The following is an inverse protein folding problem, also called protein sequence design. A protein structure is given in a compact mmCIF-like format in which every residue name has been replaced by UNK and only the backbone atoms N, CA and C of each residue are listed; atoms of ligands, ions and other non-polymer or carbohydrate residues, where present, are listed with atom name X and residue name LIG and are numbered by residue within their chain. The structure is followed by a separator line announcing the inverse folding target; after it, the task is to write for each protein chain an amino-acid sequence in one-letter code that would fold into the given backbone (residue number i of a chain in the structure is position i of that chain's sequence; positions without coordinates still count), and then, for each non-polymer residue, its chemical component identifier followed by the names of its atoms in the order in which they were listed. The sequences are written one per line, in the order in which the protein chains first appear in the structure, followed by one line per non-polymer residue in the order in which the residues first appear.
data_IF_398451434276
#
_entry.id   IF_398451434276
#
_cell.length_a   1.000
_cell.length_b   1.000
_cell.length_c   1.000
_cell.angle_alpha   90.00
_cell.angle_beta   90.00
_cell.angle_gamma   90.00
#
_symmetry.space_group_name_H-M   'P 1'
#
loop_
_entity.id
_entity.type
_entity.pdbx_description
1 polymer ?
#
# COMPACT_ATOMS: atom_id res chain seq x y z
N UNK A 1 67.39 1.25 -4.26
CA UNK A 1 66.86 -0.07 -3.64
C UNK A 1 65.23 1.40 -3.03
N UNK A 2 64.22 1.01 -4.24
CA UNK A 2 63.07 1.86 -4.32
C UNK A 2 62.03 1.35 -3.04
N UNK A 3 62.07 2.45 -2.75
CA UNK A 3 60.92 2.43 -1.35
C UNK A 3 59.88 3.73 -1.81
N UNK A 4 58.52 3.28 -2.75
CA UNK A 4 57.48 4.46 -2.72
C UNK A 4 56.61 4.88 -1.41
N UNK A 5 56.62 6.05 -0.77
CA UNK A 5 55.43 6.22 -0.04
C UNK A 5 54.47 7.29 -0.76
N UNK A 6 53.59 7.00 -0.84
CA UNK A 6 52.38 7.76 -1.14
C UNK A 6 51.53 7.10 -0.03
N UNK A 7 50.94 8.16 0.07
CA UNK A 7 49.83 8.24 1.64
C UNK A 7 49.58 9.46 2.09
N UNK A 8 48.74 10.21 1.24
CA UNK A 8 47.53 11.33 1.72
C UNK A 8 48.12 12.32 3.32
N UNK A 9 47.95 13.12 3.24
CA UNK A 9 47.13 14.89 3.56
C UNK A 9 46.01 14.67 3.39
N UNK A 10 45.18 14.91 4.48
CA UNK A 10 43.70 15.10 4.58
C UNK A 10 43.12 15.03 5.94
N UNK A 11 43.30 15.40 7.00
CA UNK A 11 42.61 15.26 7.84
C UNK A 11 41.60 16.52 7.49
N UNK A 12 40.25 16.14 7.52
CA UNK A 12 39.11 17.49 7.57
C UNK A 12 37.79 16.70 8.19
N UNK A 13 37.70 17.13 9.62
CA UNK A 13 36.70 17.61 9.84
C UNK A 13 35.64 16.96 10.29
N UNK A 14 35.65 15.73 11.02
CA UNK A 14 34.46 15.32 12.54
C UNK A 14 33.92 16.77 12.86
N UNK A 15 32.71 16.70 11.86
CA UNK A 15 31.70 17.18 12.50
C UNK A 15 30.49 17.78 11.71
N UNK A 16 29.43 17.24 11.73
CA UNK A 16 27.90 17.36 11.41
C UNK A 16 27.13 16.34 11.43
N UNK A 17 27.38 16.00 12.93
CA UNK A 17 25.89 14.80 13.40
C UNK A 17 25.11 15.85 13.94
N UNK A 18 24.30 16.42 12.69
CA UNK A 18 23.51 17.23 12.98
C UNK A 18 22.42 16.79 14.55
N UNK A 19 22.64 17.02 15.67
CA UNK A 19 21.89 16.86 16.71
C UNK A 19 20.21 17.63 16.42
N UNK A 20 19.57 16.35 17.21
CA UNK A 20 18.05 17.16 16.35
C UNK A 20 17.69 18.31 16.95
N UNK A 21 17.42 19.20 16.25
CA UNK A 21 17.32 20.40 16.20
C UNK A 21 15.88 20.44 17.33
N UNK A 22 16.20 20.56 18.78
CA UNK A 22 15.00 20.93 19.23
C UNK A 22 14.34 21.89 19.03
N UNK A 23 13.39 22.13 18.58
CA UNK A 23 12.51 23.00 18.65
C UNK A 23 11.78 23.17 19.70
N UNK A 24 12.17 24.13 20.46
CA UNK A 24 11.33 24.43 21.80
C UNK A 24 10.00 25.06 21.39
N UNK A 25 9.95 25.77 20.50
CA UNK A 25 8.77 26.29 20.17
C UNK A 25 7.25 25.74 20.91
N UNK A 26 6.26 25.57 21.52
CA UNK A 26 5.31 24.98 21.89
C UNK A 26 4.43 24.96 20.20
N UNK A 27 4.66 24.14 19.92
CA UNK A 27 3.82 23.50 18.42
C UNK A 27 2.37 23.52 18.79
N UNK A 28 1.51 24.14 17.98
CA UNK A 28 0.00 24.11 17.74
C UNK A 28 -0.47 22.42 17.91
N UNK A 29 -1.84 22.07 18.43
CA UNK A 29 -1.88 20.88 18.90
C UNK A 29 -2.43 20.55 17.63
N UNK A 30 -3.34 21.20 16.57
CA UNK A 30 -3.82 20.77 15.39
C UNK A 30 -2.62 20.75 14.37
N UNK A 31 -1.84 21.74 14.15
CA UNK A 31 -0.93 21.65 13.50
C UNK A 31 0.01 20.93 13.32
N UNK A 32 0.16 20.15 14.69
CA UNK A 32 1.12 19.13 15.08
C UNK A 32 0.28 17.68 14.61
N UNK A 33 -0.67 17.64 14.61
CA UNK A 33 -1.90 16.41 14.08
C UNK A 33 -1.81 16.39 12.88
N UNK A 34 -2.30 17.75 12.00
CA UNK A 34 -1.67 17.39 10.89
C UNK A 34 -0.61 17.33 9.93
N UNK A 35 0.72 17.79 10.89
CA UNK A 35 1.64 17.39 9.92
C UNK A 35 2.08 15.41 9.96
N UNK A 36 1.13 15.39 11.31
CA UNK A 36 1.95 13.51 11.27
C UNK A 36 0.68 13.18 10.88
N UNK A 37 -0.91 13.54 10.59
CA UNK A 37 -1.71 12.60 9.57
C UNK A 37 -0.91 12.68 7.97
N UNK A 38 -0.81 13.88 8.05
CA UNK A 38 0.20 14.09 5.83
C UNK A 38 1.15 13.05 5.68
N UNK A 39 2.14 12.61 7.03
CA UNK A 39 3.18 11.38 6.96
C UNK A 39 2.96 10.15 6.63
N UNK A 40 1.91 10.07 7.99
CA UNK A 40 1.27 8.86 8.56
C UNK A 40 0.65 7.90 7.16
N UNK A 41 1.40 6.56 7.29
CA UNK A 41 1.41 5.25 6.27
C UNK A 41 0.02 4.58 6.85
N UNK A 42 -0.38 4.34 7.74
CA UNK A 42 -1.25 3.70 8.71
C UNK A 42 -2.50 4.49 9.20
N UNK A 43 -3.82 3.85 10.14
CA UNK A 43 -4.27 4.54 10.94
C UNK A 43 -4.16 5.05 12.63
N UNK A 44 -3.87 6.33 13.07
CA UNK A 44 -3.15 6.52 14.59
C UNK A 44 -4.52 6.49 15.60
N UNK A 45 -3.94 5.87 16.44
CA UNK A 45 -4.88 5.99 17.98
C UNK A 45 -4.62 7.26 18.25
N UNK A 46 -5.78 7.24 19.21
CA UNK A 46 -5.61 8.52 19.94
C UNK A 46 -5.10 8.32 20.62
N UNK A 47 -4.33 7.41 21.27
CA UNK A 47 -3.66 6.73 22.53
C UNK A 47 -2.36 6.91 22.17
N UNK A 48 -1.72 6.64 20.74
CA UNK A 48 -0.91 6.66 20.52
C UNK A 48 -0.35 8.12 19.80
N UNK A 49 -1.26 8.49 19.72
CA UNK A 49 -1.17 10.52 18.91
C UNK A 49 -0.84 11.52 20.65
N UNK A 50 -1.53 11.38 21.70
CA UNK A 50 -1.70 11.56 22.53
C UNK A 50 -0.72 11.40 23.89
N UNK A 51 0.12 10.35 23.54
CA UNK A 51 1.41 9.61 24.28
C UNK A 51 2.26 10.95 23.51
N UNK A 52 2.62 10.55 22.23
CA UNK A 52 3.82 11.41 21.13
C UNK A 52 3.73 12.74 21.17
N UNK A 53 2.32 13.20 21.29
CA UNK A 53 2.08 14.62 21.48
C UNK A 53 2.16 15.28 23.19
N UNK A 54 2.30 14.34 23.45
CA UNK A 54 2.29 15.04 24.96
C UNK A 54 0.96 15.36 25.82
N UNK A 55 -0.20 15.39 25.24
CA UNK A 55 -1.58 15.72 25.20
C UNK A 55 -2.47 14.87 26.12
N UNK A 56 -2.99 15.18 26.78
CA UNK A 56 -4.58 14.68 27.63
C UNK A 56 -5.51 13.98 26.04
N UNK A 57 -5.89 12.86 26.12
CA UNK A 57 -6.37 12.06 25.36
C UNK A 57 -7.96 12.46 24.81
N UNK A 58 -8.43 13.38 25.55
CA UNK A 58 -9.42 14.23 25.64
C UNK A 58 -9.26 15.48 24.58
N UNK A 59 -7.92 16.00 24.75
CA UNK A 59 -7.76 17.08 23.85
C UNK A 59 -7.43 16.82 22.42
N UNK A 60 -6.91 15.66 22.37
CA UNK A 60 -6.35 15.44 21.03
C UNK A 60 -8.08 14.80 19.97
N UNK A 61 -8.83 14.43 20.80
CA UNK A 61 -9.89 13.66 20.25
C UNK A 61 -10.42 15.18 20.13
N UNK A 62 -10.35 16.39 20.94
CA UNK A 62 -11.06 17.61 20.55
C UNK A 62 -10.66 18.63 19.43
N UNK A 63 -9.57 18.10 19.07
CA UNK A 63 -8.53 19.01 18.35
C UNK A 63 -8.74 18.26 16.77
N UNK A 64 -9.05 16.67 16.55
CA UNK A 64 -9.29 16.09 15.79
C UNK A 64 -11.06 16.24 15.01
N UNK A 65 -11.87 16.41 15.82
CA UNK A 65 -13.19 17.06 15.70
C UNK A 65 -13.06 18.62 15.17
N UNK A 66 -12.46 19.32 15.43
CA UNK A 66 -12.16 20.94 15.01
C UNK A 66 -11.50 20.27 13.83
N UNK A 67 -10.66 19.36 13.56
CA UNK A 67 -10.05 19.36 12.23
C UNK A 67 -11.07 19.03 11.23
N UNK A 68 -11.36 17.48 11.68
CA UNK A 68 -12.50 17.47 10.64
C UNK A 68 -13.98 18.27 10.33
N UNK A 69 -13.71 19.21 10.83
CA UNK A 69 -14.85 19.90 10.45
C UNK A 69 -14.53 21.09 9.68
N UNK A 70 -13.46 21.77 10.00
CA UNK A 70 -12.46 22.95 9.02
C UNK A 70 -12.27 22.43 7.82
N UNK A 71 -11.89 20.88 7.88
CA UNK A 71 -11.75 20.07 6.47
C UNK A 71 -12.69 19.83 5.87
N UNK A 72 -14.20 19.79 6.03
CA UNK A 72 -15.44 19.67 5.70
C UNK A 72 -15.76 20.84 5.15
N UNK A 73 -14.88 22.25 5.84
CA UNK A 73 -15.79 23.22 5.02
C UNK A 73 -16.89 24.12 5.89
N UNK A 74 -16.75 23.54 7.19
CA UNK A 74 -17.59 23.70 8.43
C UNK A 74 -17.42 25.84 8.52
N UNK A 75 -18.47 26.77 9.10
CA UNK A 75 -18.29 27.69 9.03
C UNK A 75 -18.11 28.30 8.08
N UNK A 76 -18.51 27.79 6.62
CA UNK A 76 -18.22 28.48 5.43
C UNK A 76 -16.86 28.73 4.52
N UNK A 77 -15.95 27.75 5.18
CA UNK A 77 -14.87 27.30 4.75
C UNK A 77 -15.15 26.84 3.57
N UNK A 78 -13.60 26.12 2.88
CA UNK A 78 -13.86 25.47 1.38
C UNK A 78 -13.34 24.35 1.80
N UNK A 79 -14.24 23.66 1.02
CA UNK A 79 -13.94 21.98 1.64
C UNK A 79 -12.90 21.44 1.03
N UNK A 80 -11.68 20.74 1.74
CA UNK A 80 -10.68 20.43 1.33
C UNK A 80 -10.90 19.20 0.33
N UNK A 81 -10.13 19.06 -0.33
CA UNK A 81 -10.20 17.74 -1.35
C UNK A 81 -9.77 16.34 -0.56
N UNK A 82 -8.94 16.28 0.81
CA UNK A 82 -9.35 15.17 1.40
C UNK A 82 -9.61 15.35 2.92
N UNK A 83 -9.94 14.33 3.54
CA UNK A 83 -10.95 14.46 4.91
C UNK A 83 -9.80 13.32 5.73
N UNK A 84 -10.23 13.58 7.19
CA UNK A 84 -9.92 12.74 8.11
C UNK A 84 -10.93 11.83 8.52
N UNK A 85 -10.86 10.50 8.46
CA UNK A 85 -11.67 9.58 8.96
C UNK A 85 -11.26 8.52 9.75
N UNK A 86 -12.39 8.11 10.29
CA UNK A 86 -11.88 7.09 11.30
C UNK A 86 -11.83 5.94 11.15
N UNK A 87 -10.97 5.17 11.21
CA UNK A 87 -10.83 3.37 10.63
C UNK A 87 -10.24 2.75 11.21
N UNK A 88 -10.75 1.44 11.96
CA UNK A 88 -10.10 0.54 12.55
C UNK A 88 -9.32 0.77 14.05
N UNK A 89 -10.20 1.77 14.27
CA UNK A 89 -10.50 2.42 15.70
C UNK A 89 -8.89 3.35 15.70
N UNK A 90 -8.68 4.01 14.88
CA UNK A 90 -7.46 5.09 14.45
C UNK A 90 -8.24 6.28 13.54
N UNK A 91 -7.28 7.44 13.59
CA UNK A 91 -7.73 8.09 12.66
C UNK A 91 -6.53 8.44 10.92
N UNK A 92 -6.97 8.57 10.38
CA UNK A 92 -6.02 8.49 9.36
C UNK A 92 -6.85 9.57 7.99
N UNK A 93 -6.08 9.96 7.24
CA UNK A 93 -6.48 10.99 6.12
C UNK A 93 -6.47 10.39 4.69
N UNK A 94 -7.38 10.65 4.28
CA UNK A 94 -7.82 9.70 2.74
C UNK A 94 -8.41 11.66 1.55
N UNK A 95 -8.03 11.07 0.28
CA UNK A 95 -8.58 11.83 -0.54
C UNK A 95 -10.34 11.55 -0.43
N UNK A 96 -10.83 12.55 -0.77
CA UNK A 96 -12.63 12.76 -0.77
C UNK A 96 -12.78 11.67 -1.74
N UNK A 97 -14.00 11.03 -1.76
CA UNK A 97 -13.94 9.76 -2.84
C UNK A 97 -14.44 10.83 -4.38
N UNK A 98 -15.01 12.33 -4.13
CA UNK A 98 -15.28 13.13 -5.18
C UNK A 98 -14.32 13.43 -6.12
N UNK A 99 -12.78 13.40 -5.53
CA UNK A 99 -11.85 13.51 -6.52
C UNK A 99 -11.21 12.12 -6.86
N UNK A 100 -11.80 10.98 -6.68
CA UNK A 100 -11.42 9.33 -7.11
C UNK A 100 -10.71 9.21 -8.53
N UNK A 101 -11.88 10.09 -9.65
CA UNK A 101 -11.16 9.64 -10.82
C UNK A 101 -9.97 10.17 -11.05
N UNK A 102 -9.97 11.96 -10.60
CA UNK A 102 -8.66 12.89 -10.70
C UNK A 102 -6.89 11.94 -10.11
N UNK A 103 -7.24 11.60 -9.29
CA UNK A 103 -6.17 10.52 -8.44
C UNK A 103 -5.96 9.47 -8.87
N UNK A 104 -7.01 9.00 -9.31
CA UNK A 104 -6.77 7.41 -10.23
C UNK A 104 -6.19 7.62 -11.34
N UNK A 105 -6.22 8.66 -12.57
CA UNK A 105 -5.53 9.53 -13.24
C UNK A 105 -4.04 9.81 -12.82
N UNK A 106 -4.10 10.28 -12.21
CA UNK A 106 -2.78 10.93 -11.79
C UNK A 106 -1.91 9.93 -11.28
N UNK A 107 -2.14 8.79 -10.76
CA UNK A 107 -1.37 7.98 -9.96
C UNK A 107 -1.25 6.53 -11.37
N UNK A 108 -2.07 6.36 -12.30
CA UNK A 108 -1.45 5.90 -13.37
C UNK A 108 -0.84 6.26 -14.02
N UNK A 109 -0.42 7.51 -13.98
CA UNK A 109 0.95 8.60 -14.67
C UNK A 109 1.61 8.61 -14.13
N UNK A 110 1.80 8.19 -12.75
CA UNK A 110 2.91 8.78 -11.97
C UNK A 110 3.86 7.24 -11.68
N UNK A 111 2.90 6.41 -11.71
CA UNK A 111 3.07 5.05 -11.17
C UNK A 111 2.15 3.80 -12.67
N UNK A 112 3.04 3.65 -13.52
CA UNK A 112 2.43 2.53 -14.48
C UNK A 112 2.82 1.04 -13.91
N UNK A 113 2.71 1.07 -12.43
CA UNK A 113 3.34 -0.13 -11.41
C UNK A 113 1.99 -0.40 -10.79
N UNK A 114 0.56 0.16 -11.67
CA UNK A 114 -0.93 -0.78 -11.61
C UNK A 114 -0.48 -1.97 -12.50
N UNK A 115 -1.03 -3.63 -11.72
CA UNK A 115 -1.02 -4.73 -12.49
C UNK A 115 -2.14 -4.87 -13.82
N UNK A 116 -1.84 -5.18 -14.40
CA UNK A 116 -2.61 -5.31 -15.75
C UNK A 116 -3.98 -6.25 -15.50
N UNK A 117 -4.83 -6.03 -16.12
CA UNK A 117 -5.91 -7.03 -16.24
C UNK A 117 -5.71 -8.46 -16.02
N UNK A 118 -4.50 -8.34 -17.00
CA UNK A 118 -4.22 -9.80 -17.45
C UNK A 118 -3.13 -10.10 -16.00
N UNK A 119 -2.56 -9.21 -15.58
CA UNK A 119 -1.53 -9.82 -14.32
C UNK A 119 -2.57 -9.58 -12.68
N UNK A 120 -3.61 -9.26 -13.23
CA UNK A 120 -4.49 -9.35 -11.82
C UNK A 120 -5.26 -10.99 -11.70
N UNK A 121 -5.89 -10.91 -13.30
CA UNK A 121 -6.26 -12.33 -13.54
C UNK A 121 -5.36 -13.69 -13.02
N UNK A 122 -3.95 -13.68 -13.51
CA UNK A 122 -3.01 -14.56 -13.32
C UNK A 122 -2.69 -14.43 -11.69
N UNK A 123 -2.72 -13.57 -10.84
CA UNK A 123 -2.66 -13.60 -9.03
C UNK A 123 -3.71 -13.73 -8.73
N UNK A 124 -4.66 -13.68 -9.34
CA UNK A 124 -6.35 -14.31 -8.72
C UNK A 124 -6.03 -15.74 -8.73
N UNK A 125 -5.68 -16.53 -10.33
CA UNK A 125 -5.09 -18.09 -10.01
C UNK A 125 -4.40 -18.47 -9.12
N UNK A 126 -3.75 -17.67 -8.97
CA UNK A 126 -2.79 -18.26 -8.08
C UNK A 126 -3.09 -18.02 -6.25
N UNK A 127 -3.75 -17.16 -5.61
CA UNK A 127 -4.11 -16.74 -4.51
C UNK A 127 -5.49 -18.19 -4.65
N UNK A 128 -6.26 -18.70 -5.24
CA UNK A 128 -7.19 -19.18 -5.43
C UNK A 128 -6.94 -20.95 -5.60
N UNK A 129 -5.59 -20.80 -6.07
CA UNK A 129 -5.06 -22.12 -6.65
C UNK A 129 -4.02 -23.08 -5.71
N UNK A 130 -3.11 -21.81 -5.17
CA UNK A 130 -2.03 -22.17 -4.81
C UNK A 130 -2.28 -23.42 -3.69
N UNK A 131 -0.97 -23.99 -3.50
CA UNK A 131 0.33 -23.93 -4.49
C UNK A 131 0.21 -24.67 -6.14
N UNK A 132 0.20 -23.87 -6.50
CA UNK A 132 0.63 -23.90 -8.45
C UNK A 132 1.23 -23.63 -9.23
N UNK A 133 1.43 -24.74 -10.17
CA UNK A 133 2.92 -24.76 -11.15
C UNK A 133 2.62 -23.12 -12.19
N UNK A 134 3.58 -22.95 -13.23
CA UNK A 134 3.63 -21.88 -14.48
C UNK A 134 3.27 -22.88 -15.37
N UNK A 135 2.96 -23.83 -15.57
CA UNK A 135 2.58 -24.82 -16.51
C UNK A 135 1.01 -24.85 -16.12
N UNK A 136 0.26 -25.00 -15.02
CA UNK A 136 -0.89 -25.20 -14.92
C UNK A 136 -1.65 -24.12 -14.72
N UNK A 137 -1.11 -22.72 -14.78
CA UNK A 137 -1.49 -21.34 -14.32
C UNK A 137 -1.64 -20.99 -15.66
N UNK A 138 -0.59 -21.40 -16.66
CA UNK A 138 -0.85 -21.42 -18.40
C UNK A 138 -1.92 -21.74 -18.94
N UNK A 139 -2.09 -23.24 -18.49
CA UNK A 139 -3.63 -24.22 -19.09
C UNK A 139 -4.48 -23.16 -18.61
N UNK A 140 -5.20 -23.03 -17.24
CA UNK A 140 -5.92 -22.39 -16.73
C UNK A 140 -6.38 -21.26 -17.70
N UNK A 141 -4.87 -20.35 -17.80
CA UNK A 141 -5.40 -18.66 -18.08
C UNK A 141 -5.42 -18.99 -19.81
N UNK A 142 -5.09 -20.13 -20.58
CA UNK A 142 -5.23 -20.87 -21.89
C UNK A 142 -4.03 -19.37 -22.93
N UNK A 143 -3.40 -18.46 -22.16
CA UNK A 143 -2.50 -17.94 -22.86
C UNK A 143 -0.88 -18.07 -22.19
N UNK A 144 0.18 -17.22 -22.47
CA UNK A 144 1.35 -17.61 -22.30
C UNK A 144 1.71 -16.29 -20.79
N UNK A 145 1.84 -17.02 -19.56
CA UNK A 145 2.21 -16.11 -18.45
C UNK A 145 3.71 -15.77 -18.23
N UNK A 146 4.26 -16.28 -18.83
CA UNK A 146 5.89 -15.79 -18.26
C UNK A 146 5.82 -14.55 -17.82
N UNK A 147 5.77 -13.62 -18.92
CA UNK A 147 6.21 -12.07 -18.20
C UNK A 147 5.42 -11.82 -17.15
N UNK A 148 4.41 -12.08 -17.13
CA UNK A 148 3.61 -11.89 -16.04
C UNK A 148 3.72 -12.58 -14.83
N UNK A 149 4.03 -13.61 -14.68
CA UNK A 149 4.60 -14.51 -13.42
C UNK A 149 6.01 -13.96 -12.99
N UNK A 150 6.76 -13.52 -14.02
CA UNK A 150 8.05 -12.54 -13.81
C UNK A 150 7.52 -11.43 -12.99
N UNK A 151 6.57 -10.33 -13.32
CA UNK A 151 6.45 -9.27 -12.83
C UNK A 151 6.16 -9.38 -11.53
N UNK A 152 5.37 -10.59 -11.24
CA UNK A 152 4.36 -10.78 -9.97
C UNK A 152 5.71 -11.15 -8.53
N UNK A 153 6.54 -12.17 -9.03
CA UNK A 153 7.57 -12.54 -8.21
C UNK A 153 8.78 -10.82 -8.03
N UNK A 154 8.67 -9.70 -9.57
CA UNK A 154 9.90 -9.25 -8.78
C UNK A 154 9.07 -8.44 -8.49
N UNK A 155 7.65 -7.65 -8.06
CA UNK A 155 7.07 -6.83 -7.24
C UNK A 155 6.71 -7.53 -5.78
N UNK A 156 6.98 -9.34 -5.66
CA UNK A 156 6.94 -9.66 -4.24
C UNK A 156 5.66 -9.72 -4.10
N UNK A 157 4.51 -10.19 -4.97
CA UNK A 157 3.22 -10.28 -4.57
C UNK A 157 2.87 -11.97 -4.20
N UNK A 158 4.35 -12.32 -5.21
CA UNK A 158 4.15 -13.86 -5.30
C UNK A 158 5.70 -14.73 -4.91
N UNK A 159 6.08 -16.24 -4.44
CA UNK A 159 7.13 -16.40 -3.94
C UNK A 159 6.69 -18.10 -4.77
N UNK A 160 8.17 -18.46 -4.54
CA UNK A 160 8.38 -20.10 -5.05
C UNK A 160 8.60 -20.68 -3.40
N UNK A 161 7.22 -21.98 -3.13
CA UNK A 161 6.91 -22.85 -2.28
C UNK A 161 7.67 -23.86 -2.32
N UNK A 162 7.83 -24.25 -3.28
CA UNK A 162 8.49 -25.55 -3.28
C UNK A 162 9.05 -25.99 -4.86
N UNK A 163 10.06 -26.57 -5.07
CA UNK A 163 10.35 -27.83 -6.45
C UNK A 163 9.88 -29.10 -6.43
N UNK A 164 9.08 -29.78 -7.53
CA UNK A 164 9.39 -31.08 -7.70
C UNK A 164 10.21 -31.61 -7.81
N UNK A 165 10.74 -32.73 -7.12
CA UNK A 165 12.34 -33.19 -7.15
C UNK A 165 12.55 -33.91 -8.48
N UNK A 166 11.20 -34.60 -8.93
CA UNK A 166 11.42 -35.40 -10.34
C UNK A 166 11.08 -34.80 -11.45
N UNK A 167 10.60 -33.99 -11.27
CA UNK A 167 10.25 -32.63 -12.75
C UNK A 167 10.57 -31.30 -12.85
N UNK A 168 10.95 -31.32 -11.87
CA UNK A 168 11.94 -29.89 -11.70
C UNK A 168 10.99 -28.89 -11.97
N UNK A 169 9.77 -28.99 -11.69
CA UNK A 169 8.45 -28.09 -11.32
C UNK A 169 8.36 -26.95 -10.54
N UNK A 170 8.82 -26.41 -10.82
CA UNK A 170 8.37 -24.67 -9.22
C UNK A 170 6.50 -24.34 -9.33
N UNK A 171 6.48 -24.72 -7.55
CA UNK A 171 5.18 -24.02 -7.59
C UNK A 171 5.15 -22.90 -6.44
N UNK A 172 4.47 -21.93 -7.34
CA UNK A 172 3.74 -20.80 -6.71
C UNK A 172 3.09 -20.02 -5.79
N UNK A 173 3.15 -19.42 -4.79
CA UNK A 173 1.73 -18.80 -3.79
C UNK A 173 2.35 -17.45 -3.87
N UNK A 174 1.24 -16.97 -2.90
CA UNK A 174 1.10 -15.40 -2.60
C UNK A 174 1.73 -15.33 -1.23
N UNK A 175 2.25 -13.96 -1.28
CA UNK A 175 3.18 -13.41 0.24
C UNK A 175 2.12 -12.69 0.80
N UNK A 176 3.01 -12.25 2.00
CA UNK A 176 2.22 -11.31 2.51
C UNK A 176 2.08 -10.09 2.60
N UNK A 177 2.63 -9.57 1.59
CA UNK A 177 2.43 -8.46 0.68
C UNK A 177 1.52 -8.23 -0.02
N UNK A 178 0.75 -9.27 -0.76
CA UNK A 178 -0.39 -9.51 -1.39
C UNK A 178 -1.40 -9.27 -0.19
N UNK A 179 -1.44 -9.92 1.08
CA UNK A 179 -2.57 -9.46 2.03
C UNK A 179 -2.50 -8.19 2.48
N UNK A 180 -1.45 -7.79 2.81
CA UNK A 180 -1.13 -6.80 3.64
C UNK A 180 -2.12 -5.33 2.54
N UNK A 181 -1.54 -5.46 1.14
CA UNK A 181 -2.43 -4.60 0.25
C UNK A 181 -3.85 -4.97 -0.13
N UNK A 182 -4.20 -6.19 0.21
CA UNK A 182 -5.76 -6.34 0.30
C UNK A 182 -6.98 -6.12 1.44
N UNK A 183 -5.61 -5.76 2.09
CA UNK A 183 -6.18 -5.41 4.20
C UNK A 183 -7.05 -6.77 4.53
N UNK A 184 -6.22 -7.60 4.35
CA UNK A 184 -7.12 -9.30 5.06
C UNK A 184 -5.85 -9.61 5.68
N UNK A 185 -6.37 -10.35 6.57
CA UNK A 185 -5.09 -11.21 7.47
C UNK A 185 -4.99 -12.36 7.05
N UNK A 186 -5.79 -12.92 6.22
CA UNK A 186 -5.85 -14.52 5.90
C UNK A 186 -6.66 -14.82 4.84
N UNK A 187 -5.72 -15.88 3.54
CA UNK A 187 -6.64 -16.22 2.47
C UNK A 187 -7.75 -16.92 2.18
N UNK A 188 -8.39 -16.94 3.45
CA UNK A 188 -9.55 -17.82 3.47
C UNK A 188 -10.91 -16.76 3.71
N UNK A 189 -10.24 -15.51 3.82
CA UNK A 189 -11.32 -13.98 3.90
C UNK A 189 -11.34 -13.43 2.54
N UNK A 190 -10.88 -14.94 1.55
CA UNK A 190 -10.82 -14.18 0.00
C UNK A 190 -12.40 -14.54 -0.29
N UNK A 191 -12.95 -13.99 -1.23
CA UNK A 191 -14.34 -13.89 -1.76
C UNK A 191 -14.36 -15.37 -2.21
N UNK A 192 -15.46 -16.61 -1.98
CA UNK A 192 -15.51 -17.90 -2.14
C UNK A 192 -15.93 -17.83 -3.87
N UNK A 193 -15.03 -18.36 -4.44
CA UNK A 193 -15.67 -18.13 -6.13
C UNK A 193 -16.83 -19.18 -6.17
N UNK A 194 -18.36 -18.42 -6.19
CA UNK A 194 -19.11 -19.16 -6.36
C UNK A 194 -19.25 -20.16 -7.84
N UNK A 195 -19.79 -21.42 -7.53
CA UNK A 195 -19.56 -22.20 -8.99
C UNK A 195 -20.34 -21.43 -9.91
N UNK A 196 -20.96 -20.37 -9.88
CA UNK A 196 -21.76 -19.51 -10.39
C UNK A 196 -20.61 -19.06 -11.99
N UNK A 197 -19.45 -18.82 -11.67
CA UNK A 197 -18.48 -18.61 -12.42
C UNK A 197 -18.01 -19.49 -13.38
N UNK A 198 -18.32 -20.64 -13.48
CA UNK A 198 -17.72 -22.30 -13.98
C UNK A 198 -18.13 -22.33 -15.44
N UNK A 199 -19.16 -21.37 -15.81
CA UNK A 199 -19.37 -21.59 -17.04
C UNK A 199 -19.74 -20.66 -18.24
N UNK A 200 -18.47 -20.08 -18.93
CA UNK A 200 -18.11 -18.68 -19.59
C UNK A 200 -19.34 -19.03 -20.99
N UNK A 201 -20.61 -19.37 -20.82
CA UNK A 201 -21.64 -19.65 -22.27
C UNK A 201 -22.54 -19.59 -21.43
N UNK A 202 -23.17 -17.83 -21.37
CA UNK A 202 -24.04 -17.44 -21.48
C UNK A 202 -24.06 -16.10 -21.85
N UNK A 203 -24.42 -15.49 -23.20
CA UNK A 203 -23.82 -14.27 -23.79
C UNK A 203 -24.14 -13.47 -22.80
N UNK A 204 -23.86 -12.32 -23.06
CA UNK A 204 -23.86 -10.75 -23.15
C UNK A 204 -25.42 -10.71 -24.15
N UNK A 205 -26.36 -11.01 -23.75
CA UNK A 205 -27.78 -10.80 -24.23
C UNK A 205 -27.82 -8.92 -24.48
N UNK A 206 -27.61 -8.78 -25.87
CA UNK A 206 -27.43 -7.63 -26.60
C UNK A 206 -29.75 -7.42 -26.09
N UNK A 207 -29.27 -6.66 -25.59
CA UNK A 207 -30.74 -5.99 -25.04
C UNK A 207 -30.75 -4.67 -24.19
N UNK A 208 -29.98 -3.39 -24.41
CA UNK A 208 -30.55 -2.01 -24.21
C UNK A 208 -30.09 -1.16 -25.40
N UNK A 209 -31.20 -0.65 -25.81
CA UNK A 209 -31.54 0.40 -27.24
C UNK A 209 -31.29 -0.01 -28.38
#
# INVERSE_FOLDING_TARGET
MTAEILGQVGQVGQGMAGAPVQDDRPLDLERSLEAIFTVADAPQSLMALATTLGRPVAAVRQSIERLVADFDGADGGVQRGFELREVAGGWRLYVRSTYDAVVRDFVLTENPSRLSQAALETLSVIAYKQPITRSAIASIRAVNVDSVVRTLLGRGLITEVSTDGETGAIYYGTTDLLLSQLGINTLDELPRISPLLADGAEGFDDRFH
#
